data_IF_620906331057
#
_entry.id   IF_620906331057
#
_cell.length_a   1.000
_cell.length_b   1.000
_cell.length_c   1.000
_cell.angle_alpha   90.00
_cell.angle_beta   90.00
_cell.angle_gamma   90.00
#
_symmetry.space_group_name_H-M   'P 1'
#
loop_
_entity.id
_entity.type
_entity.pdbx_description
1 polymer ?
#
# COMPACT_ATOMS: atom_id res chain seq x y z
N UNK A 1 -6.68 62.16 -95.31
CA UNK A 1 -8.16 62.38 -95.49
C UNK A 1 -9.17 61.35 -94.16
N UNK A 2 -9.42 62.08 -93.06
CA UNK A 2 -10.08 61.94 -92.18
C UNK A 2 -11.59 61.14 -92.29
N UNK A 3 -11.91 60.25 -91.24
CA UNK A 3 -13.19 59.90 -90.51
C UNK A 3 -13.22 58.72 -89.39
N UNK A 4 -13.50 59.53 -88.80
CA UNK A 4 -14.38 59.32 -87.29
C UNK A 4 -13.80 58.39 -86.36
N UNK A 5 -13.66 58.58 -85.11
CA UNK A 5 -13.67 58.21 -83.88
C UNK A 5 -14.79 57.90 -83.79
N UNK A 6 -14.83 56.65 -83.17
CA UNK A 6 -16.49 56.01 -82.38
C UNK A 6 -15.29 55.26 -81.06
N UNK A 7 -15.64 55.54 -80.48
CA UNK A 7 -15.24 55.16 -79.07
C UNK A 7 -16.67 54.34 -78.54
N UNK A 8 -15.71 52.72 -78.45
CA UNK A 8 -16.75 51.54 -78.05
C UNK A 8 -16.43 51.67 -76.44
N UNK A 9 -16.87 51.77 -75.67
CA UNK A 9 -16.81 51.51 -74.09
C UNK A 9 -16.32 50.32 -73.62
N UNK A 10 -15.23 49.78 -72.95
CA UNK A 10 -15.09 48.86 -71.96
C UNK A 10 -16.33 48.65 -70.95
N UNK A 11 -16.41 47.68 -70.24
CA UNK A 11 -17.41 47.49 -69.16
C UNK A 11 -16.50 48.14 -67.87
N UNK A 12 -17.47 48.72 -67.27
CA UNK A 12 -16.46 49.12 -65.88
C UNK A 12 -16.79 48.40 -65.37
N UNK A 13 -15.31 48.16 -64.71
CA UNK A 13 -15.07 47.04 -63.73
C UNK A 13 -15.47 47.75 -62.40
N UNK A 14 -16.47 47.20 -61.59
CA UNK A 14 -17.12 47.33 -60.45
C UNK A 14 -16.50 46.97 -59.58
N UNK A 15 -14.76 47.45 -59.36
CA UNK A 15 -14.47 47.38 -57.82
C UNK A 15 -15.32 47.83 -57.03
N UNK A 16 -16.20 46.86 -56.06
CA UNK A 16 -16.89 46.48 -54.78
C UNK A 16 -15.38 47.27 -53.80
N UNK A 17 -15.52 48.99 -53.98
CA UNK A 17 -14.89 49.34 -52.55
C UNK A 17 -15.69 48.87 -51.31
N UNK A 18 -15.48 47.63 -50.78
CA UNK A 18 -15.99 47.03 -49.33
C UNK A 18 -15.77 47.91 -48.73
N UNK A 19 -16.82 49.01 -47.75
CA UNK A 19 -17.07 49.73 -46.96
C UNK A 19 -15.90 49.40 -45.82
N UNK A 20 -15.08 50.34 -44.73
CA UNK A 20 -13.92 50.38 -43.93
C UNK A 20 -14.89 49.58 -42.82
N UNK A 21 -15.88 49.40 -42.37
CA UNK A 21 -16.38 48.59 -41.69
C UNK A 21 -16.40 47.53 -41.78
N UNK A 22 -16.15 46.54 -42.69
CA UNK A 22 -16.22 45.71 -43.11
C UNK A 22 -14.88 44.74 -42.87
N UNK A 23 -13.92 45.77 -43.63
CA UNK A 23 -12.36 44.73 -43.13
C UNK A 23 -11.75 45.13 -41.81
N UNK A 24 -12.63 45.38 -41.35
CA UNK A 24 -12.43 45.55 -39.32
C UNK A 24 -12.90 44.34 -39.35
N UNK A 25 -13.95 44.14 -39.58
CA UNK A 25 -14.91 42.55 -39.10
C UNK A 25 -14.49 41.53 -39.76
N UNK A 26 -13.65 41.77 -40.45
CA UNK A 26 -13.52 40.70 -40.93
C UNK A 26 -11.89 39.99 -40.57
N UNK A 27 -11.03 41.24 -40.22
CA UNK A 27 -9.95 40.87 -39.09
C UNK A 27 -10.34 40.48 -37.77
N UNK A 28 -11.04 41.25 -37.04
CA UNK A 28 -11.58 40.34 -35.89
C UNK A 28 -12.28 39.61 -35.72
N UNK A 29 -13.04 38.78 -37.12
CA UNK A 29 -13.46 37.11 -37.11
C UNK A 29 -12.10 36.59 -37.49
N UNK A 30 -11.15 36.78 -37.79
CA UNK A 30 -10.07 35.86 -38.26
C UNK A 30 -9.13 35.82 -37.23
N UNK A 31 -9.04 36.95 -36.24
CA UNK A 31 -8.28 37.08 -35.01
C UNK A 31 -9.20 35.62 -33.98
N UNK A 32 -10.22 35.95 -33.81
CA UNK A 32 -11.06 35.38 -33.05
C UNK A 32 -10.75 33.75 -33.40
N UNK A 33 -11.10 33.78 -34.47
CA UNK A 33 -11.31 32.27 -35.39
C UNK A 33 -9.49 31.12 -34.84
N UNK A 34 -8.56 32.18 -34.91
CA UNK A 34 -7.08 32.24 -34.69
C UNK A 34 -6.83 31.98 -33.28
N UNK A 35 -7.59 32.72 -32.23
CA UNK A 35 -7.55 32.45 -30.64
C UNK A 35 -8.34 31.26 -30.32
N UNK A 36 -9.50 30.50 -30.97
CA UNK A 36 -10.12 29.50 -30.82
C UNK A 36 -9.37 28.39 -31.31
N UNK A 37 -9.21 28.59 -32.35
CA UNK A 37 -7.91 27.31 -32.91
C UNK A 37 -7.04 27.06 -31.93
N UNK A 38 -6.22 28.15 -31.14
CA UNK A 38 -5.09 27.86 -30.50
C UNK A 38 -5.40 27.53 -28.85
N UNK A 39 -7.06 27.96 -28.70
CA UNK A 39 -7.94 27.35 -26.99
C UNK A 39 -7.94 25.86 -27.41
N UNK A 40 -8.21 25.32 -28.31
CA UNK A 40 -8.63 23.73 -29.00
C UNK A 40 -7.50 22.69 -29.14
N UNK A 41 -5.93 23.44 -29.48
CA UNK A 41 -4.90 22.50 -29.24
C UNK A 41 -4.23 23.00 -27.97
N UNK A 42 -4.95 22.82 -26.98
CA UNK A 42 -4.54 22.99 -25.60
C UNK A 42 -5.10 22.02 -24.31
N UNK A 43 -6.04 21.33 -25.24
CA UNK A 43 -6.40 20.00 -25.11
C UNK A 43 -5.41 19.17 -25.34
N UNK A 44 -4.16 19.44 -25.05
CA UNK A 44 -3.26 18.01 -25.10
C UNK A 44 -3.69 16.79 -24.59
N UNK A 45 -3.63 16.21 -25.15
CA UNK A 45 -4.12 15.27 -24.55
C UNK A 45 -3.26 14.81 -23.06
N UNK A 46 -4.19 14.83 -22.31
CA UNK A 46 -3.01 14.17 -20.66
C UNK A 46 -2.87 12.79 -21.38
N UNK A 47 -1.61 12.85 -21.14
CA UNK A 47 -0.69 11.65 -21.69
C UNK A 47 -1.30 10.27 -20.45
N UNK A 48 -2.28 9.26 -20.82
CA UNK A 48 -2.81 8.68 -19.62
C UNK A 48 -1.37 7.82 -19.01
N UNK A 49 -2.00 7.54 -18.13
CA UNK A 49 -1.39 7.16 -17.10
C UNK A 49 -1.12 5.74 -16.88
N UNK A 50 0.01 5.49 -16.77
CA UNK A 50 1.39 5.57 -16.94
C UNK A 50 2.11 5.62 -18.37
N UNK A 51 2.90 6.74 -17.89
CA UNK A 51 3.43 6.88 -19.19
C UNK A 51 4.69 5.81 -19.76
N UNK A 52 5.80 5.79 -18.40
CA UNK A 52 6.49 5.05 -17.82
C UNK A 52 6.47 4.02 -16.53
N UNK A 53 7.69 3.36 -16.47
CA UNK A 53 7.50 2.19 -15.58
C UNK A 53 7.19 2.66 -14.20
N UNK A 54 6.22 2.42 -13.42
CA UNK A 54 6.08 2.70 -11.97
C UNK A 54 6.70 1.97 -11.13
N UNK A 55 7.40 3.06 -9.88
CA UNK A 55 7.74 1.94 -9.06
C UNK A 55 7.35 1.87 -8.03
N UNK A 56 6.85 0.52 -7.35
CA UNK A 56 6.21 -0.13 -6.13
C UNK A 56 6.97 0.50 -5.16
N UNK A 57 7.71 0.80 -3.94
CA UNK A 57 8.22 0.81 -3.24
C UNK A 57 7.71 0.05 -1.81
N UNK A 58 8.49 -0.58 -1.37
CA UNK A 58 8.05 -1.93 -0.13
C UNK A 58 8.85 -1.46 0.84
N UNK A 59 8.44 -1.41 2.13
CA UNK A 59 9.58 -1.02 3.51
C UNK A 59 10.54 -2.02 3.81
N UNK A 60 10.24 -3.20 3.24
CA UNK A 60 10.65 -4.20 3.72
C UNK A 60 11.68 -5.70 3.30
N UNK A 61 12.41 -6.40 3.82
CA UNK A 61 13.16 -6.98 2.80
C UNK A 61 12.73 -8.31 1.59
N UNK A 62 12.69 -8.77 0.75
CA UNK A 62 12.28 -9.34 -0.30
C UNK A 62 11.65 -10.98 0.64
N UNK A 63 10.53 -11.42 0.30
CA UNK A 63 10.42 -13.09 0.83
C UNK A 63 9.13 -12.64 1.99
N UNK A 64 9.36 -11.48 2.38
CA UNK A 64 8.24 -11.23 3.75
C UNK A 64 6.59 -10.87 2.61
N UNK A 65 5.22 -11.22 3.83
CA UNK A 65 4.60 -11.03 3.40
C UNK A 65 3.74 -9.55 2.69
N UNK A 66 4.33 -8.82 3.04
CA UNK A 66 4.50 -7.33 1.97
C UNK A 66 4.81 -7.26 0.76
N UNK A 67 6.32 -7.67 0.62
CA UNK A 67 6.71 -8.19 -0.70
C UNK A 67 6.11 -9.03 -1.22
N UNK A 68 6.06 -10.21 -0.90
CA UNK A 68 4.75 -11.10 -1.46
C UNK A 68 3.77 -10.64 -2.00
N UNK A 69 2.82 -10.01 -1.53
CA UNK A 69 1.61 -9.26 -1.91
C UNK A 69 2.34 -7.92 -2.79
N UNK A 70 2.95 -7.24 -2.60
CA UNK A 70 3.22 -6.03 -3.35
C UNK A 70 3.69 -6.58 -4.78
N UNK A 71 4.44 -8.01 -5.10
CA UNK A 71 4.69 -8.59 -6.67
C UNK A 71 3.13 -9.40 -7.00
N UNK A 72 2.78 -9.89 -6.01
CA UNK A 72 1.33 -10.15 -6.94
C UNK A 72 0.56 -8.63 -7.98
N UNK A 73 0.48 -7.88 -6.62
CA UNK A 73 -0.32 -7.13 -7.30
C UNK A 73 0.06 -6.18 -8.53
N UNK A 74 1.49 -6.05 -7.78
CA UNK A 74 2.27 -5.28 -9.36
C UNK A 74 2.64 -5.95 -10.65
N UNK A 75 2.53 -7.63 -10.89
CA UNK A 75 2.50 -7.99 -11.81
C UNK A 75 1.18 -8.06 -12.63
N UNK A 76 0.24 -8.24 -12.10
CA UNK A 76 -1.21 -7.89 -12.06
C UNK A 76 -1.40 -6.42 -13.04
N UNK A 77 -1.10 -6.08 -12.20
CA UNK A 77 -1.39 -4.09 -12.74
C UNK A 77 -0.71 -4.01 -13.40
N UNK A 78 0.82 -4.75 -13.97
CA UNK A 78 1.76 -4.20 -14.88
C UNK A 78 1.14 -4.91 -16.60
N UNK A 79 -0.03 -5.82 -16.02
CA UNK A 79 -0.18 -7.17 -17.18
C UNK A 79 -1.53 -5.77 -18.06
N UNK A 80 -1.91 -5.46 -16.62
CA UNK A 80 -3.27 -4.41 -16.95
C UNK A 80 -2.99 -3.09 -17.72
N UNK A 81 -1.65 -2.68 -17.47
CA UNK A 81 -1.62 -1.11 -17.93
C UNK A 81 -0.47 -1.38 -19.00
N UNK A 82 -0.29 -2.70 -19.30
CA UNK A 82 0.75 -2.70 -20.44
C UNK A 82 1.99 -1.48 -20.17
N UNK A 83 1.92 -1.18 -18.87
CA UNK A 83 3.78 -0.74 -18.05
C UNK A 83 4.14 -1.79 -17.05
N UNK A 84 5.32 -1.62 -17.16
CA UNK A 84 5.91 -2.59 -15.44
C UNK A 84 5.92 -2.08 -14.32
N UNK A 85 5.11 -2.79 -13.53
CA UNK A 85 5.45 -1.92 -11.94
C UNK A 85 6.14 -2.83 -11.36
N UNK A 86 7.75 -1.88 -10.75
CA UNK A 86 8.88 -2.45 -10.48
C UNK A 86 8.93 -2.62 -9.03
N UNK A 87 8.81 -3.51 -8.37
CA UNK A 87 9.00 -3.66 -7.04
C UNK A 87 10.38 -3.25 -6.41
N UNK A 88 10.54 -2.24 -5.44
CA UNK A 88 11.52 -2.07 -5.09
C UNK A 88 11.84 -2.03 -3.49
N UNK A 89 12.42 -2.76 -3.22
CA UNK A 89 12.66 -2.96 -1.46
C UNK A 89 13.37 -2.03 -1.04
N UNK A 90 13.40 -0.90 0.27
CA UNK A 90 14.13 0.04 0.97
C UNK A 90 13.39 -0.35 2.22
N UNK A 91 14.45 -1.79 2.82
CA UNK A 91 14.16 -1.90 4.47
C UNK A 91 15.29 -0.62 5.05
N UNK A 92 14.44 -0.59 6.45
CA UNK A 92 15.00 0.29 7.63
C UNK A 92 14.38 0.95 8.72
N UNK A 93 14.66 1.05 9.56
CA UNK A 93 13.90 1.53 10.47
C UNK A 93 12.41 1.15 10.92
N UNK A 94 11.81 -0.04 10.76
CA UNK A 94 10.55 -0.13 10.82
C UNK A 94 9.75 0.17 9.34
N UNK A 95 10.28 0.51 8.22
CA UNK A 95 9.87 1.34 7.59
C UNK A 95 10.07 2.93 6.74
N UNK A 96 10.79 3.54 7.62
CA UNK A 96 10.39 4.90 7.68
C UNK A 96 11.67 5.28 6.78
N UNK A 97 12.27 4.60 6.25
CA UNK A 97 12.80 5.17 5.58
C UNK A 97 12.55 5.29 4.15
N UNK A 98 11.75 3.97 3.41
CA UNK A 98 10.81 4.01 2.76
C UNK A 98 9.47 5.31 2.57
N UNK A 99 9.32 5.29 3.60
CA UNK A 99 7.97 6.17 3.95
C UNK A 99 8.71 7.71 3.41
N UNK A 100 9.65 8.24 4.12
CA UNK A 100 10.29 9.34 3.61
C UNK A 100 10.69 9.33 2.32
N UNK A 101 11.37 9.06 1.62
CA UNK A 101 11.73 8.19 0.24
C UNK A 101 9.98 8.58 -0.59
N UNK A 102 9.01 8.24 -0.17
CA UNK A 102 8.21 8.14 -0.80
C UNK A 102 7.29 9.44 -0.80
N UNK A 103 7.48 10.06 0.52
CA UNK A 103 6.81 11.20 0.88
C UNK A 103 7.88 12.42 0.10
N UNK A 104 8.56 12.52 0.18
CA UNK A 104 9.23 13.35 -1.23
C UNK A 104 9.54 12.73 -2.42
N UNK A 105 9.00 11.96 -2.98
CA UNK A 105 8.89 11.71 -4.38
C UNK A 105 7.54 13.03 -5.21
N UNK A 106 8.09 13.33 -6.55
CA UNK A 106 7.07 13.49 -7.38
C UNK A 106 5.32 13.12 -7.09
N UNK A 107 4.49 14.10 -6.83
CA UNK A 107 3.24 13.70 -7.16
C UNK A 107 2.92 13.45 -8.70
N UNK A 108 3.40 12.56 -9.32
CA UNK A 108 3.01 12.24 -10.69
C UNK A 108 2.44 10.91 -10.86
N UNK A 109 2.69 10.05 -9.86
CA UNK A 109 2.28 8.92 -9.68
C UNK A 109 3.06 7.52 -10.14
N UNK A 110 4.42 7.88 -10.52
CA UNK A 110 5.34 7.02 -10.87
C UNK A 110 6.28 6.42 -9.75
N UNK A 111 6.05 6.64 -8.10
CA UNK A 111 6.18 6.36 -7.19
C UNK A 111 5.44 6.38 -6.15
N UNK A 112 4.70 4.96 -5.62
CA UNK A 112 4.20 4.52 -5.03
C UNK A 112 4.63 3.52 -3.71
N UNK A 113 3.99 3.65 -2.79
CA UNK A 113 4.24 3.31 -1.22
C UNK A 113 3.04 1.94 -1.06
N UNK A 114 3.56 1.05 -1.50
CA UNK A 114 2.81 -0.61 -0.64
C UNK A 114 3.32 -0.88 1.23
N UNK A 115 2.51 -0.49 1.99
CA UNK A 115 3.19 -1.12 3.15
C UNK A 115 2.23 -1.40 3.89
N UNK A 116 1.99 -2.18 5.49
CA UNK A 116 1.66 -2.63 6.22
C UNK A 116 1.24 -1.51 7.12
N UNK A 117 -0.01 -1.59 8.15
CA UNK A 117 -0.96 -1.08 9.27
C UNK A 117 0.66 -0.13 10.15
N UNK A 118 1.74 -0.73 9.87
CA UNK A 118 3.20 0.03 10.53
C UNK A 118 3.67 1.19 9.87
N UNK A 119 3.05 1.58 8.48
CA UNK A 119 2.66 2.77 8.26
C UNK A 119 2.30 4.08 8.97
N UNK A 120 1.43 3.34 9.96
CA UNK A 120 -0.07 4.36 10.59
C UNK A 120 0.60 4.35 11.82
N UNK A 121 1.13 3.39 12.88
CA UNK A 121 1.31 2.97 14.10
C UNK A 121 3.07 4.12 14.72
N UNK A 122 3.79 3.42 13.32
CA UNK A 122 5.65 3.90 13.71
C UNK A 122 5.77 5.63 14.40
N UNK A 123 5.10 6.28 13.35
CA UNK A 123 5.23 7.83 13.47
C UNK A 123 4.60 8.08 14.81
N UNK A 124 3.81 7.38 15.66
CA UNK A 124 3.27 7.76 16.96
C UNK A 124 4.08 7.49 18.03
N UNK A 125 4.55 6.47 18.12
CA UNK A 125 5.74 5.64 18.97
C UNK A 125 7.28 6.11 18.98
N UNK A 126 7.44 6.45 17.54
CA UNK A 126 8.91 7.08 16.98
C UNK A 126 9.04 8.47 16.73
N UNK A 127 9.39 9.41 17.33
CA UNK A 127 9.74 10.28 16.91
C UNK A 127 10.62 10.82 15.65
N UNK A 128 11.67 9.68 15.87
CA UNK A 128 12.31 9.99 14.28
C UNK A 128 11.95 9.61 13.02
N UNK A 129 10.38 8.86 13.15
CA UNK A 129 9.69 9.05 11.73
C UNK A 129 9.31 9.89 10.74
N UNK A 130 9.44 11.20 11.15
CA UNK A 130 8.96 12.56 10.76
C UNK A 130 8.05 12.73 9.39
N UNK A 131 7.07 11.64 9.72
CA UNK A 131 6.22 12.22 8.59
C UNK A 131 4.75 11.84 9.53
N UNK A 132 3.56 12.35 8.83
CA UNK A 132 1.83 12.19 9.12
C UNK A 132 1.44 11.33 8.38
N UNK A 133 1.53 10.16 8.33
CA UNK A 133 0.41 8.86 7.37
C UNK A 133 -0.72 9.40 7.13
N UNK A 134 -1.89 10.42 7.79
CA UNK A 134 -2.97 10.74 7.12
C UNK A 134 -2.60 11.89 6.30
N UNK A 135 -1.55 12.81 6.61
CA UNK A 135 -1.49 14.55 5.56
C UNK A 135 -0.75 13.97 4.52
N UNK A 136 0.59 13.72 5.14
CA UNK A 136 1.58 13.47 3.94
C UNK A 136 2.13 12.41 3.25
N UNK A 137 0.75 11.84 2.66
CA UNK A 137 0.48 10.75 1.43
C UNK A 137 -0.94 10.81 0.68
N UNK A 138 -1.06 10.74 -0.16
CA UNK A 138 -2.20 10.25 -1.09
C UNK A 138 -2.71 9.03 -0.85
N UNK A 139 -4.03 8.76 -0.25
CA UNK A 139 -4.67 7.06 -0.12
C UNK A 139 -5.11 6.97 -1.40
N UNK A 140 -4.55 5.74 -1.71
CA UNK A 140 -4.99 5.06 -2.83
C UNK A 140 -5.74 3.68 -2.78
N UNK A 141 -5.28 2.70 -2.32
CA UNK A 141 -6.35 2.12 -1.79
C UNK A 141 -5.71 0.91 -0.89
N UNK A 142 -7.16 0.21 -0.48
CA UNK A 142 -7.03 -0.63 0.74
C UNK A 142 -6.68 -1.91 0.37
N UNK A 143 -5.90 -3.02 0.50
CA UNK A 143 -5.64 -4.25 -0.32
C UNK A 143 -6.33 -5.34 0.72
N UNK A 144 -6.33 -5.24 1.90
CA UNK A 144 -6.72 -6.07 2.55
C UNK A 144 -6.06 -6.31 4.28
N UNK A 145 -7.27 -7.12 5.18
CA UNK A 145 -6.41 -7.42 6.29
C UNK A 145 -6.16 -8.62 5.86
N UNK A 146 -4.58 -8.92 6.89
CA UNK A 146 -3.60 -10.22 7.14
C UNK A 146 -3.75 -10.41 8.16
N UNK A 147 -3.86 -11.93 8.96
CA UNK A 147 -3.96 -12.25 10.07
C UNK A 147 -2.51 -12.65 10.12
N UNK A 148 -2.17 -13.13 11.25
CA UNK A 148 -1.29 -12.99 11.84
C UNK A 148 -1.21 -14.73 12.61
N UNK A 149 0.23 -15.06 13.28
CA UNK A 149 -0.03 -15.93 13.36
C UNK A 149 1.12 -16.73 14.19
N UNK A 150 1.04 -17.29 15.61
CA UNK A 150 1.82 -17.40 16.46
C UNK A 150 2.63 -18.67 16.14
N UNK A 151 4.12 -18.56 15.50
CA UNK A 151 4.69 -19.72 15.39
C UNK A 151 6.03 -19.98 15.99
N UNK A 152 6.14 -21.08 16.11
CA UNK A 152 7.33 -21.79 16.63
C UNK A 152 8.27 -22.52 15.56
N UNK A 153 9.52 -22.84 16.19
CA UNK A 153 9.93 -23.59 15.37
C UNK A 153 9.56 -25.12 15.10
N UNK A 154 9.46 -26.33 13.82
CA UNK A 154 8.32 -26.96 13.99
C UNK A 154 9.21 -28.25 15.36
N UNK A 155 10.14 -28.37 15.34
CA UNK A 155 10.93 -29.03 16.66
C UNK A 155 10.94 -28.69 18.35
N UNK A 156 9.91 -27.56 18.24
CA UNK A 156 10.03 -26.50 19.86
C UNK A 156 8.84 -28.03 20.38
N UNK A 157 9.22 -27.70 21.57
CA UNK A 157 8.60 -28.73 22.61
C UNK A 157 6.92 -27.87 22.92
N UNK A 158 6.97 -26.42 22.58
CA UNK A 158 5.56 -25.83 22.65
C UNK A 158 4.40 -26.38 21.61
N UNK A 159 3.68 -26.99 21.84
CA UNK A 159 2.63 -27.28 21.35
C UNK A 159 1.27 -26.67 21.12
N UNK A 160 1.18 -25.92 21.74
CA UNK A 160 -0.09 -25.24 22.09
C UNK A 160 0.44 -23.39 22.32
N UNK A 161 -0.67 -22.81 22.52
CA UNK A 161 0.23 -21.22 23.21
C UNK A 161 0.01 -21.37 24.91
N UNK A 162 -0.48 -22.37 25.08
CA UNK A 162 -0.14 -23.13 27.24
C UNK A 162 1.15 -23.29 27.34
N UNK A 163 1.28 -24.15 25.99
CA UNK A 163 2.84 -24.31 26.77
C UNK A 163 3.91 -23.89 26.60
N UNK A 164 3.87 -22.52 25.53
CA UNK A 164 4.56 -21.42 25.74
C UNK A 164 4.45 -20.56 26.36
N UNK A 165 3.33 -20.73 27.33
CA UNK A 165 3.08 -19.16 28.47
C UNK A 165 3.62 -20.36 29.63
N UNK A 166 3.58 -21.47 29.43
CA UNK A 166 4.26 -22.18 30.55
C UNK A 166 5.51 -22.28 30.56
N UNK A 167 6.28 -22.32 29.45
CA UNK A 167 7.49 -22.31 29.22
C UNK A 167 8.37 -20.83 29.12
N UNK A 168 7.39 -20.04 28.99
CA UNK A 168 8.46 -18.41 29.25
C UNK A 168 8.12 -18.11 30.33
N UNK A 169 7.43 -18.86 31.74
CA UNK A 169 7.64 -18.22 33.04
C UNK A 169 8.56 -19.04 33.62
N UNK A 170 8.23 -19.84 33.15
CA UNK A 170 10.01 -21.26 33.77
C UNK A 170 11.37 -20.64 33.14
N UNK A 171 11.57 -19.97 31.77
CA UNK A 171 13.01 -19.40 31.36
C UNK A 171 12.61 -17.83 31.18
N UNK A 172 13.02 -17.14 31.65
CA UNK A 172 13.23 -15.89 31.38
C UNK A 172 14.13 -15.62 29.91
N UNK A 173 14.65 -16.53 29.46
CA UNK A 173 15.54 -16.17 28.81
C UNK A 173 14.80 -16.38 26.80
N UNK A 174 13.52 -16.43 26.93
CA UNK A 174 12.95 -17.05 26.08
C UNK A 174 12.34 -15.94 25.32
N UNK A 175 12.61 -15.62 23.97
CA UNK A 175 12.17 -14.17 23.07
C UNK A 175 11.19 -14.42 22.19
N UNK A 176 10.69 -13.53 22.06
CA UNK A 176 9.77 -13.16 20.68
C UNK A 176 10.79 -12.70 19.54
N UNK A 177 10.59 -13.47 18.14
CA UNK A 177 11.23 -12.48 17.51
C UNK A 177 10.18 -11.43 16.58
N UNK A 178 10.44 -10.32 16.37
CA UNK A 178 9.31 -9.78 15.77
C UNK A 178 9.49 -9.08 14.27
N UNK A 179 8.73 -8.67 13.28
CA UNK A 179 9.19 -8.44 11.83
C UNK A 179 9.51 -6.77 11.79
N UNK A 180 9.36 -6.43 13.20
CA UNK A 180 10.27 -4.68 13.06
C UNK A 180 9.06 -3.90 14.30
N UNK A 181 10.16 -2.69 15.01
CA UNK A 181 9.21 -2.10 16.21
C UNK A 181 8.11 -1.46 15.40
N UNK A 182 6.65 -1.44 16.35
CA UNK A 182 5.53 -0.90 16.37
C UNK A 182 5.02 -1.89 14.88
N UNK A 183 5.35 -2.93 14.47
CA UNK A 183 4.32 -3.48 13.59
C UNK A 183 4.07 -4.26 14.30
N UNK A 184 2.71 -4.72 13.38
CA UNK A 184 1.48 -5.36 13.72
C UNK A 184 2.13 -6.68 15.00
N UNK A 185 3.38 -7.16 13.87
CA UNK A 185 3.75 -8.35 15.08
C UNK A 185 3.98 -8.06 16.07
N UNK A 186 4.37 -6.36 16.47
CA UNK A 186 5.17 -6.17 17.70
C UNK A 186 4.59 -5.98 18.53
N UNK A 187 3.33 -5.19 18.11
CA UNK A 187 2.03 -5.37 18.86
C UNK A 187 1.12 -6.23 19.68
N UNK A 188 0.85 -7.31 18.48
CA UNK A 188 0.79 -8.44 19.22
C UNK A 188 1.41 -8.61 19.89
N UNK A 189 2.77 -9.11 19.54
CA UNK A 189 3.53 -9.89 21.16
C UNK A 189 3.34 -9.26 22.04
N UNK A 190 3.11 -7.88 22.90
CA UNK A 190 3.71 -7.18 23.35
C UNK A 190 2.09 -7.42 24.26
N UNK A 191 1.09 -7.39 23.57
CA UNK A 191 -0.36 -7.65 23.86
C UNK A 191 -0.66 -9.21 24.09
N UNK A 192 0.34 -9.92 23.48
CA UNK A 192 0.10 -11.59 24.23
C UNK A 192 0.91 -11.34 25.47
N UNK A 193 2.32 -10.84 25.63
CA UNK A 193 3.21 -10.71 26.67
C UNK A 193 2.29 -10.40 28.21
N UNK A 194 0.93 -9.19 27.67
CA UNK A 194 0.46 -8.66 28.55
C UNK A 194 -0.71 -9.64 28.74
N UNK A 195 -1.34 -10.59 28.16
CA UNK A 195 -2.04 -11.25 28.10
C UNK A 195 -2.40 -12.75 28.94
N UNK A 196 -0.95 -13.50 28.29
CA UNK A 196 -0.90 -14.24 29.17
C UNK A 196 0.27 -14.01 30.56
N UNK A 197 0.45 -13.04 30.73
CA UNK A 197 1.06 -12.40 32.01
C UNK A 197 2.39 -13.47 31.66
N UNK A 198 3.27 -13.16 30.75
CA UNK A 198 4.70 -13.33 30.47
C UNK A 198 5.59 -12.00 30.01
N UNK A 199 6.78 -12.39 29.96
CA UNK A 199 7.73 -11.25 30.23
C UNK A 199 8.75 -11.72 29.27
N UNK A 200 8.55 -11.96 27.75
CA UNK A 200 9.47 -12.37 26.96
C UNK A 200 9.92 -11.21 26.24
N UNK A 201 11.16 -11.46 25.87
CA UNK A 201 11.51 -10.20 25.27
C UNK A 201 11.48 -10.23 23.72
N UNK A 202 11.47 -9.01 22.97
CA UNK A 202 11.47 -8.84 21.45
C UNK A 202 12.64 -8.35 21.14
N UNK A 203 13.22 -9.25 20.01
CA UNK A 203 13.98 -9.09 19.22
C UNK A 203 13.38 -8.69 17.67
N UNK A 204 14.37 -7.64 17.79
CA UNK A 204 13.33 -6.63 16.04
C UNK A 204 14.58 -6.85 15.09
N UNK A 205 13.79 -7.66 13.78
CA UNK A 205 14.25 -7.81 12.74
C UNK A 205 13.66 -6.70 11.81
N UNK A 206 14.60 -6.72 10.20
CA UNK A 206 14.33 -5.52 9.42
C UNK A 206 13.48 -5.83 8.57
N UNK A 207 12.05 -7.03 9.00
CA UNK A 207 10.86 -7.52 8.36
C UNK A 207 10.66 -9.09 8.57
N UNK A 208 10.02 -9.13 7.91
CA UNK A 208 9.22 -10.98 8.30
C UNK A 208 10.37 -11.89 8.03
N UNK A 209 10.63 -11.61 6.69
CA UNK A 209 11.31 -12.48 5.96
C UNK A 209 13.08 -13.45 7.36
N UNK A 210 13.41 -12.27 7.65
CA UNK A 210 14.56 -12.44 8.47
C UNK A 210 14.18 -13.27 10.45
N UNK A 211 12.73 -12.60 10.42
CA UNK A 211 12.23 -13.02 11.69
C UNK A 211 12.26 -14.55 11.51
N UNK A 212 11.21 -15.09 10.49
CA UNK A 212 10.97 -16.26 10.51
C UNK A 212 11.84 -17.71 9.77
N UNK A 213 13.02 -16.71 9.28
CA UNK A 213 14.66 -17.63 9.81
C UNK A 213 14.76 -17.73 10.87
N UNK A 214 14.79 -16.75 11.63
CA UNK A 214 15.70 -17.05 13.07
C UNK A 214 14.76 -17.53 13.51
N UNK A 215 13.34 -17.67 13.74
CA UNK A 215 12.13 -18.68 14.41
C UNK A 215 12.81 -19.99 14.12
N UNK A 216 12.74 -20.34 12.72
CA UNK A 216 12.72 -21.65 12.43
C UNK A 216 14.52 -22.48 12.95
N UNK A 217 14.91 -21.34 12.89
CA UNK A 217 16.77 -21.93 13.07
C UNK A 217 16.79 -21.67 15.18
N UNK A 218 15.64 -21.58 15.50
CA UNK A 218 15.61 -21.26 16.86
C UNK A 218 16.63 -20.77 17.93
N UNK A 219 16.77 -19.20 16.78
CA UNK A 219 17.52 -18.04 17.88
C UNK A 219 16.60 -17.51 18.79
N UNK A 220 15.29 -17.46 18.27
CA UNK A 220 14.03 -17.15 18.92
C UNK A 220 13.04 -17.95 19.26
N UNK A 221 12.36 -18.08 20.48
CA UNK A 221 11.45 -19.12 20.55
C UNK A 221 10.33 -19.29 20.03
N UNK A 222 9.73 -17.84 19.61
CA UNK A 222 8.57 -17.87 18.95
C UNK A 222 8.86 -16.38 18.26
N UNK A 223 7.78 -16.09 17.58
CA UNK A 223 7.29 -14.97 16.93
C UNK A 223 5.55 -15.07 16.48
N UNK A 224 5.21 -13.99 16.44
CA UNK A 224 3.86 -13.75 15.92
C UNK A 224 4.02 -12.97 14.52
N UNK A 225 4.14 -13.55 13.32
CA UNK A 225 4.30 -13.30 11.56
C UNK A 225 2.91 -13.29 11.11
N UNK A 226 2.73 -12.06 10.10
CA UNK A 226 1.75 -12.43 9.24
C UNK A 226 1.61 -13.58 8.19
N UNK A 227 0.82 -14.22 8.14
CA UNK A 227 0.51 -15.42 7.93
C UNK A 227 0.90 -15.75 6.00
N UNK A 228 0.55 -14.87 5.41
CA UNK A 228 1.03 -14.73 3.87
C UNK A 228 3.09 -15.38 3.42
N UNK A 229 3.47 -14.63 4.53
CA UNK A 229 5.26 -15.06 4.55
C UNK A 229 5.32 -16.30 5.40
N UNK A 230 4.52 -16.64 6.33
CA UNK A 230 4.33 -17.70 7.25
C UNK A 230 4.16 -19.21 6.82
N UNK A 231 3.09 -19.00 5.73
CA UNK A 231 2.30 -20.01 5.12
C UNK A 231 3.25 -20.85 4.37
N UNK A 232 4.49 -20.66 3.61
CA UNK A 232 5.07 -21.42 2.63
C UNK A 232 5.95 -22.38 4.14
N UNK A 233 6.21 -22.03 5.03
CA UNK A 233 7.15 -22.52 6.13
C UNK A 233 6.13 -23.41 6.96
N UNK A 234 5.09 -22.97 7.02
CA UNK A 234 4.13 -24.16 7.56
C UNK A 234 3.42 -25.04 6.86
N UNK A 235 3.74 -24.69 5.68
CA UNK A 235 3.00 -26.23 4.91
C UNK A 235 4.19 -26.93 4.77
N UNK A 236 5.42 -26.35 4.68
CA UNK A 236 6.45 -27.19 4.65
C UNK A 236 6.88 -27.79 5.78
N UNK A 237 6.04 -27.54 7.24
CA UNK A 237 6.39 -28.09 8.42
C UNK A 237 7.76 -27.90 8.82
N UNK A 238 8.40 -26.96 8.61
CA UNK A 238 9.15 -26.11 9.40
C UNK A 238 8.87 -24.99 10.47
N UNK A 239 7.97 -24.38 10.43
CA UNK A 239 7.25 -23.76 11.51
C UNK A 239 6.06 -24.58 11.78
N UNK A 240 5.77 -24.56 13.22
CA UNK A 240 4.47 -24.53 13.96
C UNK A 240 3.88 -23.52 14.11
N UNK A 241 2.17 -23.74 13.66
CA UNK A 241 1.25 -22.29 14.31
C UNK A 241 0.88 -23.21 15.73
N UNK A 242 0.66 -22.04 16.85
CA UNK A 242 0.47 -22.01 17.73
C UNK A 242 -1.29 -21.84 18.23
N UNK A 243 -1.60 -20.47 17.59
CA UNK A 243 -2.32 -19.81 17.16
C UNK A 243 -2.95 -18.82 16.37
N UNK A 244 -3.71 -18.68 15.40
CA UNK A 244 -4.22 -17.27 14.68
C UNK A 244 -4.53 -16.36 15.76
N UNK A 245 -4.48 -14.61 14.88
CA UNK A 245 -5.08 -14.03 15.96
C UNK A 245 -6.08 -13.47 14.98
N UNK A 246 -7.27 -14.21 14.11
CA UNK A 246 -8.33 -13.97 13.64
C UNK A 246 -8.90 -14.28 14.73
N UNK A 247 -10.22 -13.20 14.04
CA UNK A 247 -11.37 -13.92 15.29
C UNK A 247 -12.07 -15.43 15.09
N UNK A 248 -11.97 -16.08 13.92
CA UNK A 248 -12.25 -17.47 13.59
C UNK A 248 -10.95 -18.04 12.88
N UNK A 249 -10.81 -19.03 13.04
CA UNK A 249 -9.67 -19.98 12.46
C UNK A 249 -9.96 -19.80 11.09
N UNK A 250 -8.78 -20.18 10.31
CA UNK A 250 -8.48 -19.27 8.67
C UNK A 250 -8.73 -20.69 7.87
N UNK A 251 -9.26 -20.12 7.08
CA UNK A 251 -9.67 -21.93 6.25
C UNK A 251 -8.36 -22.76 5.57
N UNK A 252 -7.24 -22.15 5.48
CA UNK A 252 -6.36 -23.00 4.97
C UNK A 252 -5.40 -23.39 6.47
N UNK A 253 -5.86 -23.42 7.86
CA UNK A 253 -5.04 -23.47 8.71
C UNK A 253 -6.20 -24.23 9.48
N UNK A 254 -7.28 -25.18 9.34
CA UNK A 254 -8.55 -25.65 10.29
C UNK A 254 -8.27 -25.73 11.51
N UNK A 255 -6.62 -26.74 11.49
CA UNK A 255 -6.42 -27.19 12.67
C UNK A 255 -6.02 -25.84 14.21
N UNK A 256 -5.43 -25.34 13.94
CA UNK A 256 -4.91 -24.22 14.00
C UNK A 256 -5.90 -23.73 14.90
N UNK A 257 -6.06 -23.74 16.31
CA UNK A 257 -7.17 -23.18 16.93
C UNK A 257 -7.03 -21.14 17.09
N UNK A 258 -7.83 -20.16 17.31
CA UNK A 258 -8.01 -18.82 17.25
C UNK A 258 -7.11 -18.89 18.87
N UNK A 259 -6.39 -17.33 18.89
CA UNK A 259 -6.01 -16.84 20.08
C UNK A 259 -6.87 -16.82 21.22
N UNK A 260 -8.08 -16.12 20.70
CA UNK A 260 -9.27 -16.52 21.66
C UNK A 260 -9.50 -18.24 22.43
N UNK A 261 -9.88 -19.15 21.02
CA UNK A 261 -9.85 -20.31 21.93
C UNK A 261 -8.98 -21.27 22.76
N UNK A 262 -7.47 -20.31 22.11
CA UNK A 262 -6.18 -20.51 22.97
C UNK A 262 -5.95 -20.17 24.97
N UNK A 263 -7.45 -19.34 25.22
CA UNK A 263 -7.27 -19.35 26.81
C UNK A 263 -7.29 -17.40 26.69
N UNK A 264 -7.46 -16.90 25.70
CA UNK A 264 -7.17 -14.98 25.17
C UNK A 264 -8.88 -14.55 25.27
N UNK A 265 -9.87 -14.66 25.65
CA UNK A 265 -11.18 -14.16 25.40
C UNK A 265 -11.14 -12.72 24.84
N UNK A 266 -11.58 -12.87 23.37
CA UNK A 266 -11.36 -11.31 22.87
C UNK A 266 -10.60 -11.07 22.43
N UNK A 267 -9.25 -11.56 21.95
CA UNK A 267 -8.18 -11.74 21.57
C UNK A 267 -8.28 -11.15 20.22
N UNK A 268 -8.28 -10.31 19.69
CA UNK A 268 -8.01 -9.96 17.88
C UNK A 268 -7.01 -9.17 17.91
N UNK A 269 -5.92 -9.70 16.60
CA UNK A 269 -4.86 -8.41 16.39
C UNK A 269 -5.15 -9.27 14.81
N UNK A 270 -5.16 -8.05 13.20
CA UNK A 270 -4.70 -8.24 12.49
C UNK A 270 -3.36 -7.38 11.69
N UNK A 271 -2.75 -7.35 11.25
CA UNK A 271 -1.93 -6.37 10.21
C UNK A 271 -3.04 -6.32 8.72
N UNK A 272 -2.81 -4.91 8.13
CA UNK A 272 -3.36 -4.54 6.96
C UNK A 272 -2.86 -3.73 6.21
N UNK A 273 -2.73 -4.31 4.94
CA UNK A 273 -2.13 -3.57 3.78
C UNK A 273 -2.28 -2.51 2.89
N UNK A 274 -1.78 -1.64 2.23
CA UNK A 274 -2.69 -0.32 1.95
C UNK A 274 -1.59 0.21 0.50
N UNK A 275 -2.02 0.93 -0.28
CA UNK A 275 -1.38 1.44 -1.05
C UNK A 275 -1.15 3.11 -1.02
N UNK A 276 0.12 3.97 -1.02
CA UNK A 276 -0.10 5.38 -0.69
C UNK A 276 0.69 6.01 -2.16
N UNK A 277 0.66 6.94 -2.25
CA UNK A 277 1.35 8.14 -3.16
C UNK A 277 1.50 9.17 -2.31
N UNK A 278 3.18 10.04 -2.55
CA UNK A 278 3.32 10.94 -1.97
C UNK A 278 2.16 12.02 -1.77
N UNK A 279 2.01 12.76 -0.89
CA UNK A 279 0.90 13.98 -0.95
C UNK A 279 0.87 14.69 -2.25
N UNK A 280 -0.08 15.69 -2.69
CA UNK A 280 -0.41 16.11 -3.54
C UNK A 280 -0.97 15.67 -4.97
N UNK A 281 -0.79 14.40 -5.26
CA UNK A 281 -1.04 13.76 -6.12
C UNK A 281 -2.40 14.23 -6.09
N UNK A 282 -2.82 14.59 -7.96
CA UNK A 282 -4.21 14.73 -8.16
C UNK A 282 -5.06 14.07 -7.92
N UNK A 283 -6.39 14.41 -7.94
CA UNK A 283 -7.78 13.51 -7.75
C UNK A 283 -8.03 12.48 -8.57
N UNK A 284 -7.89 13.51 -9.69
CA UNK A 284 -7.83 12.05 -11.23
C UNK A 284 -6.88 10.97 -11.30
N UNK A 285 -5.57 11.27 -10.98
CA UNK A 285 -4.52 10.46 -10.81
C UNK A 285 -4.76 9.82 -9.76
N UNK A 286 -5.15 10.10 -8.76
CA UNK A 286 -5.92 9.03 -7.73
C UNK A 286 -6.19 7.86 -8.32
N UNK A 287 -7.72 8.41 -8.79
CA UNK A 287 -8.80 7.53 -9.45
C UNK A 287 -7.88 6.73 -10.23
N UNK A 288 -7.16 6.97 -11.36
CA UNK A 288 -6.61 6.20 -12.63
C UNK A 288 -5.58 5.40 -11.84
N UNK A 289 -4.97 5.25 -10.60
CA UNK A 289 -3.86 4.70 -9.86
C UNK A 289 -5.19 3.70 -9.18
N UNK A 290 -5.72 4.39 -8.86
CA UNK A 290 -6.69 3.12 -8.03
C UNK A 290 -7.39 1.92 -8.84
N UNK A 291 -8.45 2.72 -10.24
CA UNK A 291 -8.92 1.79 -10.52
C UNK A 291 -7.67 0.60 -11.45
N UNK A 292 -6.37 1.23 -11.55
CA UNK A 292 -5.76 -0.16 -12.12
C UNK A 292 -4.94 -1.21 -11.03
N UNK A 293 -5.34 -0.68 -9.51
CA UNK A 293 -5.42 -1.44 -8.64
C UNK A 293 -6.52 -2.57 -8.22
N UNK A 294 -7.78 -1.87 -8.19
CA UNK A 294 -9.16 -2.44 -8.20
C UNK A 294 -8.90 -3.53 -9.20
N UNK A 295 -8.45 -3.28 -10.09
CA UNK A 295 -8.76 -4.34 -11.47
C UNK A 295 -7.87 -5.33 -11.33
N UNK A 296 -6.61 -4.99 -10.61
CA UNK A 296 -5.99 -6.04 -10.40
C UNK A 296 -6.46 -7.18 -9.22
N UNK A 297 -6.65 -6.31 -8.22
CA UNK A 297 -7.31 -6.92 -6.92
C UNK A 297 -9.00 -8.00 -7.46
N UNK A 298 -9.36 -7.59 -8.20
CA UNK A 298 -10.84 -8.08 -9.14
C UNK A 298 -10.41 -9.22 -10.14
N UNK A 299 -9.12 -9.47 -10.30
CA UNK A 299 -8.51 -10.88 -11.40
C UNK A 299 -9.06 -11.86 -10.27
N UNK A 300 -9.26 -12.76 -11.42
CA UNK A 300 -9.45 -14.29 -10.95
C UNK A 300 -8.11 -14.94 -9.72
N UNK A 301 -7.01 -14.47 -10.89
CA UNK A 301 -5.09 -15.04 -10.72
C UNK A 301 -5.52 -14.30 -9.50
N UNK A 302 -5.46 -12.49 -8.82
CA UNK A 302 -5.53 -12.32 -7.74
C UNK A 302 -6.30 -13.05 -6.24
N UNK A 303 -8.13 -12.89 -6.41
CA UNK A 303 -8.57 -14.06 -6.23
C UNK A 303 -8.07 -14.68 -4.98
N UNK A 304 -7.75 -16.17 -6.13
CA UNK A 304 -7.11 -17.15 -5.98
C UNK A 304 -5.90 -17.06 -5.14
N UNK A 305 -5.46 -16.26 -5.05
CA UNK A 305 -4.17 -15.99 -4.26
C UNK A 305 -4.18 -15.33 -3.41
N UNK A 306 -5.10 -14.37 -2.92
CA UNK A 306 -4.97 -13.81 -1.86
C UNK A 306 -5.86 -14.85 -1.17
N UNK A 307 -7.43 -15.71 -1.75
CA UNK A 307 -7.39 -16.41 -0.59
C UNK A 307 -6.59 -17.89 -0.01
N UNK A 308 -5.18 -18.11 -1.01
CA UNK A 308 -4.76 -19.14 -0.57
C UNK A 308 -3.32 -18.34 0.44
N UNK A 309 -3.14 -17.02 0.47
CA UNK A 309 -1.99 -16.22 1.54
C UNK A 309 -3.23 -15.95 2.69
N UNK A 310 -4.43 -15.98 2.96
CA UNK A 310 -5.45 -15.68 3.56
C UNK A 310 -5.47 -14.16 3.80
N UNK A 311 -5.43 -13.58 2.97
CA UNK A 311 -5.92 -12.04 2.51
C UNK A 311 -6.91 -11.98 2.97
N UNK A 312 -7.95 -11.03 3.62
CA UNK A 312 -9.32 -10.39 3.31
C UNK A 312 -9.22 -9.71 2.96
N UNK A 313 -9.80 -9.64 1.78
CA UNK A 313 -10.60 -8.64 0.95
C UNK A 313 -11.53 -7.60 1.50
N UNK A 314 -11.71 -6.93 1.48
CA UNK A 314 -12.85 -5.58 1.60
C UNK A 314 -13.13 -4.70 0.72
N UNK A 315 -13.79 -3.06 1.00
CA UNK A 315 -13.65 -2.17 0.07
C UNK A 315 -12.24 -1.88 0.18
N UNK A 316 -11.34 -1.51 -1.32
CA UNK A 316 -10.22 -1.39 -2.03
C UNK A 316 -9.96 0.13 -1.67
N UNK A 317 -11.58 1.33 -1.78
CA UNK A 317 -11.58 2.55 -2.09
C UNK A 317 -10.35 3.37 -0.82
N UNK A 318 -10.12 4.02 -2.00
CA UNK A 318 -8.81 5.61 -1.05
C UNK A 318 -9.79 6.11 0.07
N UNK A 319 -11.23 5.96 0.03
CA UNK A 319 -11.96 6.57 1.30
C UNK A 319 -11.79 5.07 2.49
N UNK A 320 -11.94 3.38 2.20
CA UNK A 320 -11.41 2.66 2.80
C UNK A 320 -10.22 3.08 3.44
N UNK A 321 -9.45 3.00 2.78
CA UNK A 321 -7.75 3.14 3.16
C UNK A 321 -7.83 4.29 4.30
N UNK A 322 -8.54 5.44 3.75
CA UNK A 322 -8.58 6.87 5.02
C UNK A 322 -8.59 6.25 6.50
N UNK A 323 -10.05 5.69 5.83
CA UNK A 323 -10.42 5.27 7.33
C UNK A 323 -9.98 4.04 8.32
N UNK A 324 -9.53 3.17 7.66
CA UNK A 324 -8.29 2.51 8.07
C UNK A 324 -7.08 2.85 8.99
N UNK A 325 -6.50 4.09 7.96
CA UNK A 325 -5.83 5.25 8.67
C UNK A 325 -6.05 5.80 10.36
N UNK A 326 -7.15 6.54 9.94
CA UNK A 326 -7.88 6.92 11.11
C UNK A 326 -8.20 5.92 11.91
N UNK A 327 -8.46 4.91 12.09
CA UNK A 327 -8.94 3.82 12.81
C UNK A 327 -7.62 3.31 13.44
N UNK A 328 -6.44 2.82 12.57
CA UNK A 328 -5.43 1.75 13.58
C UNK A 328 -4.77 3.30 13.83
N UNK A 329 -4.69 4.69 13.65
CA UNK A 329 -4.07 5.96 14.73
C UNK A 329 -4.68 6.08 16.03
N UNK A 330 -6.19 5.34 16.04
CA UNK A 330 -7.04 5.87 17.51
C UNK A 330 -6.42 4.70 18.31
N UNK A 331 -6.41 3.58 17.59
CA UNK A 331 -5.91 2.53 18.31
C UNK A 331 -4.78 2.10 18.85
N UNK A 332 -3.97 2.74 17.71
CA UNK A 332 -2.31 2.74 18.50
C UNK A 332 -2.24 3.45 19.68
N UNK A 333 -2.79 4.87 19.94
CA UNK A 333 -2.86 5.88 20.23
C UNK A 333 -3.40 5.05 21.54
N UNK A 334 -4.48 4.09 21.91
CA UNK A 334 -5.52 3.83 22.91
C UNK A 334 -4.19 3.19 23.58
N UNK A 335 -3.49 1.80 22.72
CA UNK A 335 -2.79 0.93 23.08
C UNK A 335 -1.29 1.52 23.71
N UNK A 336 -0.90 2.40 23.28
CA UNK A 336 0.61 3.95 23.97
C UNK A 336 -0.26 4.01 25.53
N UNK A 337 -1.43 4.96 25.08
CA UNK A 337 -2.03 5.63 26.49
C UNK A 337 -2.20 4.67 27.83
N UNK A 338 -2.99 3.63 27.25
CA UNK A 338 -3.05 2.41 28.30
C UNK A 338 -1.33 2.10 29.25
N UNK A 339 -0.78 2.72 28.68
CA UNK A 339 0.87 2.03 29.40
C UNK A 339 1.19 0.63 29.38
N UNK A 340 0.58 -0.10 28.27
CA UNK A 340 0.55 -2.03 28.59
C UNK A 340 1.75 -2.34 27.21
N UNK A 341 1.95 -1.61 26.37
CA UNK A 341 3.02 -1.80 25.35
C UNK A 341 4.72 -0.73 25.63
N UNK A 342 5.33 -1.62 25.46
CA UNK A 342 6.82 -1.08 25.74
C UNK A 342 7.09 -0.84 24.52
N UNK A 343 7.63 0.43 23.72
CA UNK A 343 8.24 0.75 22.26
C UNK A 343 9.21 1.00 22.63
N UNK A 344 10.81 0.47 23.21
CA UNK A 344 11.93 0.39 23.26
C UNK A 344 12.49 -0.38 22.07
#
# INVERSE_FOLDING_TARGET
MPADDKDIGRPGGARRIMPPLEEEAFMKITTLALCIAWASLSAAAQAAWPERPVRLVVPYTPGGSVDTLARLVADEMGRNLSHPIIVENKPGASGIVASQHVARATPDGHTLLFHASSQVSLPQVDANAKYDALKDFSHIAFIGEVPLVVAVPANSPYKTLRDLQQGARADSRLSWGTSGIATASHLAEELLNRDLDIKMEVVAYRGAAQQLTDIIGGHVAAGVSPVPGAFPYLKAERLRALAVTSPQRLKTLPSVPTAAESGLPGFEFSSWYGLWGPAGLQDALVRDIHAAVHKALSSDAIRKKFDELMVERGDDSPAALRAKVQTESRLVEQLVKDNRIVIQ
#
